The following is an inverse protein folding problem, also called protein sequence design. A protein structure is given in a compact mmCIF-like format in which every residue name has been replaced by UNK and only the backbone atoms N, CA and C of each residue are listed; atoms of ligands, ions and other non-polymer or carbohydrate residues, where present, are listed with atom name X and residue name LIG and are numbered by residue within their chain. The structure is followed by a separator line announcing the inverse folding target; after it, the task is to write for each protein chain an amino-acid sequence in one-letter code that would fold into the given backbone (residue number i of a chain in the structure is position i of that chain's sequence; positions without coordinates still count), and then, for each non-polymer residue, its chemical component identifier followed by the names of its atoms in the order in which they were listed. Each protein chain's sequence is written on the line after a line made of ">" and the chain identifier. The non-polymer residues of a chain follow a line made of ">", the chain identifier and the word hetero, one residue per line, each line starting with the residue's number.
data_IF_528470126844
#
_entry.id   IF_528470126844
#
_cell.length_a   1.000
_cell.length_b   1.000
_cell.length_c   1.000
_cell.angle_alpha   90.00
_cell.angle_beta   90.00
_cell.angle_gamma   90.00
#
_symmetry.space_group_name_H-M   'P 1'
#
loop_
_entity.id
_entity.type
_entity.pdbx_description
1 polymer ?
#
# COMPACT_ATOMS: atom_id res chain seq x y z
N UNK A 1 3.57 -6.83 19.67
CA UNK A 1 4.22 -6.21 18.11
C UNK A 1 3.62 -6.46 16.72
N UNK A 2 4.26 -5.85 16.10
CA UNK A 2 3.81 -5.63 14.85
C UNK A 2 4.28 -6.85 14.22
N UNK A 3 2.91 -7.57 12.89
CA UNK A 3 3.74 -8.73 12.20
C UNK A 3 4.94 -8.51 11.59
N UNK A 4 6.04 -9.19 11.19
CA UNK A 4 6.53 -9.15 10.17
C UNK A 4 6.13 -8.93 8.43
N UNK A 5 6.55 -8.55 6.94
CA UNK A 5 5.77 -8.58 5.78
C UNK A 5 5.64 -10.01 5.45
N UNK A 6 6.64 -10.37 5.64
CA UNK A 6 7.24 -11.95 5.79
C UNK A 6 6.03 -13.38 6.03
N UNK A 7 5.03 -12.73 7.22
CA UNK A 7 4.34 -13.47 7.70
C UNK A 7 2.77 -13.06 6.69
N UNK A 8 3.02 -12.47 6.16
CA UNK A 8 1.68 -12.69 4.97
C UNK A 8 2.40 -12.89 2.93
N UNK A 9 1.22 -13.94 2.97
CA UNK A 9 1.12 -14.38 1.43
C UNK A 9 1.09 -13.37 0.64
N UNK A 10 2.63 -12.82 0.05
CA UNK A 10 2.60 -12.17 -1.48
C UNK A 10 1.67 -12.51 -2.22
N UNK A 11 0.71 -11.59 -3.14
CA UNK A 11 0.02 -12.05 -3.93
C UNK A 11 -0.44 -11.53 -5.53
N UNK A 12 0.50 -10.23 -5.70
CA UNK A 12 0.91 -9.94 -6.64
C UNK A 12 1.67 -8.50 -6.52
N UNK A 13 2.24 -8.38 -7.55
CA UNK A 13 3.44 -7.19 -7.50
C UNK A 13 3.13 -6.40 -8.60
N UNK A 14 2.22 -5.23 -8.99
CA UNK A 14 2.86 -4.10 -10.10
C UNK A 14 4.10 -3.45 -9.83
N UNK A 15 4.07 -2.76 -10.86
CA UNK A 15 5.59 -1.52 -10.91
C UNK A 15 5.33 -0.82 -9.73
N UNK A 16 4.32 -0.28 -8.71
CA UNK A 16 4.89 0.23 -7.85
C UNK A 16 4.08 0.38 -6.27
N UNK A 17 3.55 -0.99 -6.75
CA UNK A 17 2.30 -1.23 -5.51
C UNK A 17 2.54 -3.28 -5.34
N UNK A 18 2.22 -3.35 -4.52
CA UNK A 18 2.50 -4.81 -3.91
C UNK A 18 1.42 -5.08 -2.98
N UNK A 19 0.97 -6.63 -3.27
CA UNK A 19 -0.52 -6.76 -2.69
C UNK A 19 -0.25 -7.80 -1.97
N UNK A 20 -0.33 -8.18 -0.67
CA UNK A 20 -0.40 -9.27 0.30
C UNK A 20 -1.77 -9.71 0.93
N UNK A 21 -1.91 -11.19 1.40
CA UNK A 21 -3.04 -11.65 2.07
C UNK A 21 -2.65 -11.36 3.15
N UNK A 22 -3.89 -10.66 4.01
CA UNK A 22 -3.67 -10.63 5.45
C UNK A 22 -4.79 -11.95 6.11
N UNK A 23 -5.99 -12.21 5.39
CA UNK A 23 -6.43 -13.19 5.20
C UNK A 23 -7.61 -13.58 4.50
N UNK A 24 -8.76 -13.97 4.42
CA UNK A 24 -9.48 -14.52 4.14
C UNK A 24 -10.55 -13.70 3.29
N UNK A 25 -10.77 -12.40 3.70
CA UNK A 25 -11.32 -10.75 3.45
C UNK A 25 -10.38 -9.81 3.64
N UNK A 26 -9.24 -10.08 4.13
CA UNK A 26 -8.56 -8.73 3.62
C UNK A 26 -7.26 -8.28 3.03
N UNK A 27 -6.94 -7.76 2.81
CA UNK A 27 -5.43 -7.52 1.68
C UNK A 27 -4.23 -6.13 2.78
N UNK A 28 -3.17 -6.65 2.21
CA UNK A 28 -2.33 -5.35 2.68
C UNK A 28 -1.85 -4.78 1.29
N UNK A 29 -2.28 -3.44 1.39
CA UNK A 29 -2.03 -2.72 -0.20
C UNK A 29 -0.68 -1.69 -0.11
N UNK A 30 0.58 -2.31 -0.54
CA UNK A 30 1.76 -1.59 0.02
C UNK A 30 2.26 -0.90 -1.16
N UNK A 31 2.49 0.32 -1.17
CA UNK A 31 3.15 1.54 -1.79
C UNK A 31 4.42 1.61 -1.93
N UNK A 32 5.60 1.08 -3.02
CA UNK A 32 6.80 1.32 -2.58
C UNK A 32 7.15 2.68 -3.22
N UNK A 33 8.88 2.92 -3.22
CA UNK A 33 9.76 4.16 -3.60
C UNK A 33 9.92 4.01 -5.20
N UNK A 34 9.67 3.20 -5.71
CA UNK A 34 9.70 2.26 -7.12
C UNK A 34 8.70 3.66 -8.05
N UNK A 35 8.92 4.28 -9.22
CA UNK A 35 8.19 5.28 -9.74
C UNK A 35 8.54 4.22 -10.96
N UNK A 36 7.31 4.85 -12.05
CA UNK A 36 7.48 4.69 -13.15
C UNK A 36 6.74 5.94 -14.41
N UNK A 37 7.79 5.93 -15.39
CA UNK A 37 7.28 6.83 -16.18
C UNK A 37 7.76 6.52 -17.97
N UNK A 38 6.66 7.09 -18.80
CA UNK A 38 6.72 5.63 -20.01
C UNK A 38 6.53 4.41 -20.56
N UNK A 39 5.91 3.99 -19.50
CA UNK A 39 5.73 2.45 -19.36
C UNK A 39 7.09 2.06 -18.47
N UNK A 40 7.78 2.49 -18.28
CA UNK A 40 9.21 2.06 -17.48
C UNK A 40 9.23 2.19 -16.20
N UNK A 41 9.82 1.19 -15.38
CA UNK A 41 10.08 1.62 -14.09
C UNK A 41 11.60 1.88 -13.86
N UNK A 42 11.56 3.26 -13.26
CA UNK A 42 13.13 3.67 -13.64
C UNK A 42 13.92 3.00 -12.25
N UNK A 43 15.23 2.93 -12.65
CA UNK A 43 15.88 2.10 -11.43
C UNK A 43 16.09 3.21 -10.15
N UNK A 44 15.62 4.75 -10.08
CA UNK A 44 15.88 5.50 -9.24
C UNK A 44 14.83 5.46 -8.20
N UNK A 45 14.82 5.38 -6.94
CA UNK A 45 13.76 5.49 -6.15
C UNK A 45 13.30 7.21 -6.04
N UNK A 46 11.95 6.97 -5.21
CA UNK A 46 11.90 8.34 -4.94
C UNK A 46 11.32 8.32 -3.70
N UNK A 47 12.53 8.82 -2.09
CA UNK A 47 12.29 8.64 -1.20
C UNK A 47 10.97 9.05 -0.68
N UNK A 48 10.43 7.80 0.43
CA UNK A 48 9.14 8.48 1.14
C UNK A 48 7.96 8.81 -0.01
N UNK A 49 8.02 8.15 -1.08
CA UNK A 49 6.97 8.58 -2.01
C UNK A 49 5.83 7.68 -1.80
N UNK A 50 6.27 6.44 -1.44
CA UNK A 50 5.73 5.26 -0.85
C UNK A 50 4.45 5.84 0.25
N UNK A 51 5.25 6.45 1.06
CA UNK A 51 4.26 7.05 2.33
C UNK A 51 3.62 8.53 1.91
N UNK A 52 3.63 9.19 1.13
CA UNK A 52 3.23 10.25 0.96
C UNK A 52 1.85 9.68 0.03
N UNK A 53 1.72 9.06 -0.96
CA UNK A 53 0.66 8.40 -1.73
C UNK A 53 0.18 8.30 -0.73
N UNK A 54 0.34 6.92 0.00
CA UNK A 54 -0.93 6.41 0.62
C UNK A 54 -1.37 7.32 1.64
N UNK A 55 -0.64 8.36 2.23
CA UNK A 55 -0.86 9.34 3.53
C UNK A 55 -2.05 10.45 2.49
N UNK A 56 -1.67 10.34 1.08
CA UNK A 56 -2.97 11.43 0.73
C UNK A 56 -4.22 10.44 0.00
N UNK A 57 -3.43 8.93 -0.07
CA UNK A 57 -4.91 8.48 -0.70
C UNK A 57 -6.02 8.11 0.87
N UNK A 58 -5.33 8.44 1.85
CA UNK A 58 -5.76 8.13 3.04
C UNK A 58 -6.99 9.36 3.21
N UNK A 59 -6.51 10.92 3.44
CA UNK A 59 -6.72 11.98 3.02
C UNK A 59 -8.17 12.05 2.04
N UNK A 60 -8.08 11.47 0.75
CA UNK A 60 -8.81 11.73 -0.22
C UNK A 60 -10.09 10.68 0.41
N UNK A 61 -9.84 9.28 0.98
CA UNK A 61 -10.85 8.36 1.00
C UNK A 61 -11.72 8.92 1.79
N UNK A 62 -11.01 9.73 2.91
CA UNK A 62 -11.88 11.00 4.18
C UNK A 62 -13.19 11.71 3.96
N UNK A 63 -11.74 12.44 2.59
CA UNK A 63 -12.81 13.59 2.27
C UNK A 63 -13.89 13.53 1.16
N UNK A 64 -13.76 12.37 0.65
CA UNK A 64 -14.89 12.09 -0.70
C UNK A 64 -15.80 11.01 -0.11
N UNK A 65 -17.51 11.37 0.35
CA UNK A 65 -18.43 10.89 0.71
C UNK A 65 -18.93 10.14 -0.62
N UNK A 66 -18.10 8.73 -0.25
CA UNK A 66 -18.45 7.17 -1.32
C UNK A 66 -17.88 5.93 -0.52
N UNK A 67 -18.25 5.28 -0.73
CA UNK A 67 -17.59 3.47 -0.01
C UNK A 67 -16.45 3.65 -1.02
N UNK A 68 -15.54 3.19 -0.19
CA UNK A 68 -14.08 2.69 0.07
C UNK A 68 -13.36 1.31 0.14
N UNK A 69 -12.55 0.78 0.12
CA UNK A 69 -11.93 -0.37 0.47
C UNK A 69 -11.08 -0.49 1.97
N UNK A 70 -10.94 0.98 2.57
CA UNK A 70 -10.08 0.84 4.02
C UNK A 70 -10.86 -0.31 4.97
N UNK A 71 -10.41 -1.09 5.08
CA UNK A 71 -10.93 -2.15 6.11
C UNK A 71 -9.91 -1.70 7.86
N UNK A 72 -9.48 -0.83 8.03
CA UNK A 72 -9.17 -0.15 9.01
C UNK A 72 -8.29 1.09 9.22
N UNK A 73 -7.64 1.57 10.23
CA UNK A 73 -7.11 3.22 10.38
C UNK A 73 -5.62 2.80 10.04
N UNK A 74 -4.87 3.94 9.49
CA UNK A 74 -3.34 3.62 8.64
C UNK A 74 -2.50 2.81 10.11
N UNK A 75 -2.81 3.38 11.39
CA UNK A 75 -1.72 3.05 12.22
C UNK A 75 -2.56 1.23 12.84
N UNK A 76 -3.30 0.62 11.82
CA UNK A 76 -3.96 -0.62 12.17
C UNK A 76 -2.70 -1.88 12.68
N UNK A 77 -2.90 -2.54 13.65
CA UNK A 77 -1.69 -3.13 14.02
C UNK A 77 -1.22 -4.43 13.33
N UNK A 78 -1.88 -4.80 11.79
CA UNK A 78 -2.24 -5.41 11.29
C UNK A 78 -0.84 -5.21 9.90
N UNK A 79 -0.75 -3.78 9.98
CA UNK A 79 0.59 -3.43 9.28
C UNK A 79 1.57 -3.39 9.87
N UNK A 80 2.77 -3.61 8.85
CA UNK A 80 4.12 -4.18 10.02
C UNK A 80 4.78 -3.15 10.01
#
# INVERSE_FOLDING_TARGET
>A
MRPALSDYRHLASGKVREIYRIDDEHLLFVASDRISAFDYILDSLIPDKGRILTAMSVFFFDYIDAPNHLAGPPDDPRIP
#
